data_IF_478667562378
#
_entry.id   IF_478667562378
#
_cell.length_a   1.000
_cell.length_b   1.000
_cell.length_c   1.000
_cell.angle_alpha   90.00
_cell.angle_beta   90.00
_cell.angle_gamma   90.00
#
_symmetry.space_group_name_H-M   'P 1'
#
loop_
_entity.id
_entity.type
_entity.pdbx_description
1 polymer ?
#
# COMPACT_ATOMS: atom_id res chain seq x y z
N UNK A 1 21.86 -52.80 -0.71
CA UNK A 1 22.27 -51.82 -1.69
C UNK A 1 20.92 -51.54 -2.63
N UNK A 2 20.20 -50.35 -2.54
CA UNK A 2 19.48 -50.19 -3.35
C UNK A 2 19.92 -48.62 -4.41
N UNK A 3 19.06 -49.25 -5.89
CA UNK A 3 20.00 -49.00 -6.78
C UNK A 3 20.03 -47.37 -6.96
N UNK A 4 20.62 -46.49 -7.34
CA UNK A 4 20.16 -45.25 -7.57
C UNK A 4 19.53 -44.67 -8.62
N UNK A 5 18.34 -45.12 -8.30
CA UNK A 5 17.61 -44.68 -9.64
C UNK A 5 15.88 -44.47 -9.17
N UNK A 6 15.63 -43.66 -7.99
CA UNK A 6 14.71 -43.57 -7.86
C UNK A 6 14.06 -42.70 -6.58
N UNK A 7 14.87 -41.11 -7.33
CA UNK A 7 14.99 -40.08 -6.41
C UNK A 7 15.20 -39.06 -7.12
N UNK A 8 14.75 -39.53 -8.36
CA UNK A 8 15.01 -38.21 -9.63
C UNK A 8 13.61 -37.24 -10.16
N UNK A 9 12.18 -37.48 -8.84
CA UNK A 9 11.25 -37.27 -10.13
C UNK A 9 10.77 -36.25 -8.94
N UNK A 10 11.17 -35.40 -8.24
CA UNK A 10 10.20 -34.34 -7.56
C UNK A 10 11.36 -32.78 -7.44
N UNK A 11 12.56 -32.72 -7.82
CA UNK A 11 13.33 -31.78 -7.83
C UNK A 11 13.08 -31.36 -9.53
N UNK A 12 12.21 -30.14 -9.82
CA UNK A 12 12.16 -29.08 -10.93
C UNK A 12 12.76 -27.98 -10.41
N UNK A 13 13.60 -27.92 -9.94
CA UNK A 13 14.97 -26.74 -9.66
C UNK A 13 14.49 -26.21 -11.17
N UNK A 14 13.37 -25.08 -11.44
CA UNK A 14 13.12 -24.41 -12.34
C UNK A 14 14.26 -23.44 -12.47
N UNK A 15 15.40 -23.40 -13.05
CA UNK A 15 16.04 -21.72 -12.56
C UNK A 15 15.45 -21.07 -12.68
N UNK A 16 15.59 -19.69 -11.79
CA UNK A 16 14.73 -18.54 -12.10
C UNK A 16 14.90 -17.85 -13.09
N UNK A 17 14.07 -17.42 -13.97
CA UNK A 17 14.38 -16.39 -14.99
C UNK A 17 15.54 -15.50 -14.58
N UNK A 18 16.38 -15.05 -16.02
CA UNK A 18 17.36 -13.77 -15.38
C UNK A 18 16.18 -12.64 -15.99
N UNK A 19 15.93 -12.12 -14.27
CA UNK A 19 14.84 -10.93 -14.30
C UNK A 19 14.62 -10.49 -12.88
N UNK A 20 15.46 -10.96 -11.78
CA UNK A 20 15.35 -10.24 -10.61
C UNK A 20 15.34 -8.59 -10.47
N UNK A 21 15.69 -7.86 -11.40
CA UNK A 21 15.45 -6.61 -11.61
C UNK A 21 13.95 -6.11 -12.33
N UNK A 22 13.87 -6.62 -13.22
CA UNK A 22 12.74 -6.87 -14.16
C UNK A 22 11.28 -6.69 -12.63
N UNK A 23 11.67 -8.04 -12.32
CA UNK A 23 10.75 -8.07 -11.31
C UNK A 23 10.40 -7.11 -9.90
N UNK A 24 11.51 -6.33 -9.34
CA UNK A 24 11.56 -5.50 -8.66
C UNK A 24 11.30 -4.26 -9.20
N UNK A 25 10.99 -4.09 -10.38
CA UNK A 25 10.72 -2.91 -11.01
C UNK A 25 9.11 -3.00 -11.03
N UNK A 26 8.58 -4.30 -11.31
CA UNK A 26 7.61 -4.27 -11.82
C UNK A 26 6.15 -4.01 -10.20
N UNK A 27 7.18 -4.40 -9.49
CA UNK A 27 6.56 -4.49 -8.08
C UNK A 27 6.72 -3.22 -7.25
N UNK A 28 7.93 -2.26 -8.08
CA UNK A 28 7.98 -0.74 -7.56
C UNK A 28 6.94 0.03 -8.74
N UNK A 29 6.46 -0.37 -9.95
CA UNK A 29 5.66 0.58 -10.53
C UNK A 29 4.21 0.40 -9.64
N UNK A 30 3.92 -0.74 -9.41
CA UNK A 30 2.84 -0.83 -8.46
C UNK A 30 2.58 -0.46 -7.06
N UNK A 31 3.92 -0.10 -6.48
CA UNK A 31 3.71 0.79 -4.63
C UNK A 31 3.72 2.31 -5.18
N UNK A 32 3.78 2.44 -6.66
CA UNK A 32 4.32 4.56 -7.01
C UNK A 32 2.30 4.29 -7.18
N UNK A 33 1.77 3.72 -8.08
CA UNK A 33 0.10 3.38 -8.40
C UNK A 33 -0.69 3.97 -6.81
N UNK A 34 -0.14 2.45 -6.31
CA UNK A 34 -0.58 2.89 -5.07
C UNK A 34 -0.36 3.15 -4.25
N UNK A 35 0.65 3.90 -3.15
CA UNK A 35 0.97 5.31 -3.14
C UNK A 35 0.51 6.74 -3.39
N UNK A 36 0.31 6.94 -4.94
CA UNK A 36 -0.42 7.67 -5.35
C UNK A 36 -1.85 7.89 -5.51
N UNK A 37 -2.76 6.69 -5.15
CA UNK A 37 -4.09 6.61 -4.96
C UNK A 37 -4.85 6.75 -3.79
N UNK A 38 -3.12 6.59 -2.63
CA UNK A 38 -3.97 6.43 -1.44
C UNK A 38 -3.67 8.20 -0.71
N UNK A 39 -2.74 8.45 -1.32
CA UNK A 39 -1.98 10.12 -1.11
C UNK A 39 -3.11 11.03 -1.63
N UNK A 40 -4.07 10.73 -2.50
CA UNK A 40 -5.15 11.40 -3.25
C UNK A 40 -6.03 11.22 -2.24
N UNK A 41 -6.36 9.50 -1.72
CA UNK A 41 -7.44 9.65 -0.89
C UNK A 41 -7.31 10.39 0.46
N UNK A 42 -6.18 10.48 0.90
CA UNK A 42 -5.71 11.23 2.05
C UNK A 42 -5.97 12.61 2.46
N UNK A 43 -5.81 13.13 0.84
CA UNK A 43 -5.77 14.40 0.61
C UNK A 43 -7.30 15.04 0.54
N UNK A 44 -8.02 13.85 0.35
CA UNK A 44 -9.50 14.32 0.12
C UNK A 44 -9.91 13.67 1.37
N UNK A 45 -9.63 12.86 2.32
CA UNK A 45 -10.07 13.39 3.44
C UNK A 45 -9.75 14.14 4.10
N UNK A 46 -8.57 14.93 4.18
CA UNK A 46 -7.97 15.81 5.25
C UNK A 46 -9.23 17.53 4.33
N UNK A 47 -9.64 17.32 3.42
CA UNK A 47 -10.22 18.34 2.44
C UNK A 47 -11.70 18.29 3.23
N UNK A 48 -12.25 17.09 3.28
CA UNK A 48 -13.79 16.68 3.88
C UNK A 48 -13.90 16.99 5.30
N UNK A 49 -12.84 17.33 6.26
CA UNK A 49 -12.53 17.50 7.96
C UNK A 49 -13.55 18.79 8.10
N UNK A 50 -13.08 20.31 7.01
CA UNK A 50 -13.77 21.41 7.62
C UNK A 50 -14.95 21.20 7.02
N UNK A 51 -16.11 20.46 6.51
CA UNK A 51 -17.12 20.42 6.37
C UNK A 51 -17.92 19.58 7.28
N UNK A 52 -16.87 18.38 7.98
CA UNK A 52 -18.00 17.69 9.07
C UNK A 52 -18.51 18.35 10.41
N UNK A 53 -16.90 19.46 10.65
CA UNK A 53 -17.50 20.62 11.93
C UNK A 53 -18.13 21.41 11.39
N UNK A 54 -19.43 20.74 12.29
CA UNK A 54 -20.56 21.97 12.54
C UNK A 54 -21.70 21.13 11.92
N UNK A 55 -21.56 20.41 11.10
CA UNK A 55 -22.87 19.09 10.53
C UNK A 55 -22.79 18.17 11.02
N UNK A 56 -22.25 17.35 12.12
CA UNK A 56 -22.13 16.40 12.12
C UNK A 56 -22.02 16.29 14.00
N UNK A 57 -22.18 15.35 14.57
CA UNK A 57 -22.26 15.16 16.41
C UNK A 57 -20.60 15.27 16.56
N UNK A 58 -19.74 15.50 15.86
CA UNK A 58 -18.63 15.10 16.13
C UNK A 58 -17.68 16.28 16.84
N UNK A 59 -17.06 15.76 17.84
CA UNK A 59 -16.34 16.30 18.72
C UNK A 59 -15.11 17.21 18.55
N UNK A 60 -14.95 18.07 18.66
CA UNK A 60 -12.90 18.24 18.17
C UNK A 60 -11.95 17.79 17.85
N UNK A 61 -11.86 16.74 19.33
CA UNK A 61 -10.87 15.52 19.30
C UNK A 61 -11.02 14.51 18.37
N UNK A 62 -12.42 14.17 17.88
CA UNK A 62 -12.44 13.21 17.14
C UNK A 62 -12.05 14.02 15.79
N UNK A 63 -11.99 15.12 15.32
CA UNK A 63 -11.86 16.03 14.56
C UNK A 63 -10.45 15.85 13.97
N UNK A 64 -9.68 16.62 15.31
CA UNK A 64 -8.08 16.84 15.59
C UNK A 64 -7.60 14.90 15.36
N UNK A 65 -8.00 13.96 15.53
CA UNK A 65 -7.88 12.26 15.18
C UNK A 65 -7.81 12.09 14.08
N UNK A 66 -8.86 12.38 12.94
CA UNK A 66 -9.05 11.98 12.07
C UNK A 66 -8.01 12.92 11.07
N UNK A 67 -7.87 14.13 11.18
CA UNK A 67 -6.76 14.58 10.50
C UNK A 67 -5.63 14.41 10.64
N UNK A 68 -4.85 13.67 12.07
CA UNK A 68 -3.93 13.35 12.08
C UNK A 68 -3.55 12.24 11.17
N UNK A 69 -4.72 11.16 11.34
CA UNK A 69 -4.39 9.91 10.60
C UNK A 69 -4.55 10.19 9.05
N UNK A 70 -5.31 11.39 8.96
CA UNK A 70 -5.51 11.08 7.47
C UNK A 70 -3.90 12.22 6.47
N UNK A 71 -3.19 13.12 7.64
CA UNK A 71 -1.99 13.20 7.37
C UNK A 71 -0.77 12.26 7.25
N UNK A 72 -1.03 11.25 8.29
CA UNK A 72 -0.17 10.20 8.62
C UNK A 72 -0.36 9.19 7.23
N UNK A 73 -1.77 9.19 6.78
CA UNK A 73 -1.78 8.04 5.57
C UNK A 73 -1.08 8.87 4.42
N UNK A 74 -1.14 10.37 4.39
CA UNK A 74 -0.24 11.00 3.28
C UNK A 74 0.83 10.43 2.85
N UNK A 75 1.35 11.10 4.41
CA UNK A 75 3.04 10.79 4.75
C UNK A 75 3.61 9.47 4.21
N UNK A 76 2.81 8.65 4.64
CA UNK A 76 2.93 7.16 4.97
C UNK A 76 2.98 6.76 3.11
N UNK A 77 1.95 7.11 2.58
CA UNK A 77 1.62 6.64 0.58
C UNK A 77 2.59 7.70 0.00
N UNK A 78 3.21 8.60 0.57
CA UNK A 78 3.88 9.46 -0.32
C UNK A 78 5.12 9.34 -0.44
N UNK A 79 5.70 8.46 1.00
CA UNK A 79 7.08 7.52 1.15
C UNK A 79 7.11 6.57 0.46
N UNK A 80 5.73 5.56 0.20
CA UNK A 80 5.71 4.41 -0.45
C UNK A 80 6.15 5.18 -2.00
N UNK A 81 5.63 5.85 -2.53
CA UNK A 81 5.43 6.17 -3.95
C UNK A 81 6.95 7.13 -4.11
N UNK A 82 7.68 7.47 -3.34
CA UNK A 82 8.61 8.52 -3.67
C UNK A 82 10.03 7.21 -3.77
N UNK A 83 10.20 6.26 -3.14
CA UNK A 83 10.93 5.59 -2.25
C UNK A 83 10.80 4.04 -4.21
N UNK A 84 9.81 4.07 -4.11
CA UNK A 84 8.87 3.04 -5.11
C UNK A 84 9.56 3.95 -6.83
N UNK A 85 9.29 4.91 -6.58
CA UNK A 85 9.75 5.76 -8.25
C UNK A 85 11.31 5.67 -8.07
N UNK A 86 12.27 5.62 -6.63
CA UNK A 86 13.59 5.46 -7.07
C UNK A 86 14.24 4.04 -7.36
N UNK A 87 12.76 3.09 -7.18
CA UNK A 87 13.46 1.28 -7.48
C UNK A 87 12.88 1.52 -8.69
N UNK A 88 12.03 1.79 -9.34
CA UNK A 88 11.54 1.67 -10.24
C UNK A 88 12.49 2.41 -11.78
N UNK A 89 13.22 3.78 -11.58
CA UNK A 89 13.68 4.23 -12.40
C UNK A 89 15.46 3.88 -12.11
N UNK A 90 16.33 3.27 -10.69
CA UNK A 90 17.19 3.00 -10.06
C UNK A 90 17.80 2.26 -12.08
N UNK A 91 18.96 3.02 -12.26
CA UNK A 91 19.72 2.58 -13.53
C UNK A 91 20.49 1.08 -13.13
N UNK A 92 20.72 0.03 -14.09
CA UNK A 92 21.48 -0.90 -13.98
C UNK A 92 22.84 -0.72 -13.42
N UNK A 93 23.62 0.43 -13.60
CA UNK A 93 24.83 0.95 -13.30
C UNK A 93 24.81 1.33 -11.92
N UNK A 94 23.63 1.57 -10.98
CA UNK A 94 23.65 2.33 -9.25
C UNK A 94 24.01 0.63 -8.95
N UNK A 95 24.84 0.79 -7.46
CA UNK A 95 25.75 0.01 -6.94
C UNK A 95 24.41 -1.24 -6.44
N UNK A 96 24.98 -2.45 -6.67
CA UNK A 96 24.08 -3.51 -6.99
C UNK A 96 23.61 -3.76 -4.76
N UNK A 97 22.28 -3.28 -4.87
CA UNK A 97 21.89 -3.30 -3.91
C UNK A 97 20.69 -1.74 -3.33
N UNK A 98 21.09 -0.98 -4.23
CA UNK A 98 20.13 -0.04 -3.95
C UNK A 98 18.65 0.54 -4.45
N UNK A 99 18.86 -0.49 -5.52
CA UNK A 99 16.94 -0.87 -6.13
C UNK A 99 15.96 -1.77 -5.41
N UNK A 100 17.03 -2.41 -4.26
CA UNK A 100 16.02 -3.45 -3.77
C UNK A 100 16.40 -2.74 -2.31
N UNK A 101 16.68 -1.53 -1.86
CA UNK A 101 16.50 -1.05 -0.62
C UNK A 101 15.44 -0.23 -0.58
N UNK A 102 15.31 0.38 -1.80
CA UNK A 102 13.82 1.62 -2.20
C UNK A 102 13.02 0.50 -2.04
N UNK A 103 13.08 -0.56 -3.00
CA UNK A 103 11.99 -1.08 -3.02
C UNK A 103 11.14 -1.76 -1.59
N UNK A 104 12.43 -2.67 -0.68
CA UNK A 104 12.06 -3.07 0.47
C UNK A 104 11.52 -1.81 1.42
N UNK A 105 12.41 -0.51 1.02
CA UNK A 105 11.59 0.73 2.11
C UNK A 105 9.53 0.58 1.41
N UNK A 106 9.83 0.90 0.32
CA UNK A 106 8.71 0.82 -0.04
C UNK A 106 7.71 0.08 0.08
N UNK A 107 7.70 -1.21 0.26
CA UNK A 107 7.20 -2.65 0.56
C UNK A 107 6.87 -2.06 1.95
N UNK A 108 7.48 -1.94 3.23
CA UNK A 108 7.67 -1.71 4.41
C UNK A 108 6.66 -0.06 4.66
N UNK A 109 6.84 0.63 3.88
CA UNK A 109 5.94 1.39 3.57
C UNK A 109 4.33 1.19 3.53
N UNK A 110 4.44 0.30 2.36
CA UNK A 110 3.20 -0.35 1.92
C UNK A 110 2.28 -0.63 3.40
N UNK A 111 2.86 -1.27 4.16
CA UNK A 111 2.21 -2.03 5.57
C UNK A 111 1.63 -0.50 6.38
N UNK A 112 2.47 0.31 6.56
CA UNK A 112 2.10 1.39 7.35
C UNK A 112 0.85 2.42 6.62
N UNK A 113 1.21 2.69 5.53
CA UNK A 113 0.09 3.34 4.04
C UNK A 113 -1.35 2.25 4.63
N UNK A 114 -1.10 0.83 4.34
CA UNK A 114 -2.80 0.37 4.89
C UNK A 114 -2.85 0.13 5.99
N UNK A 115 -2.47 0.22 6.78
CA UNK A 115 -2.69 0.10 8.05
C UNK A 115 -3.52 1.69 8.46
N UNK A 116 -2.84 2.85 8.28
CA UNK A 116 -3.51 4.43 8.16
C UNK A 116 -4.36 4.16 7.42
N UNK A 117 -4.71 3.39 6.11
CA UNK A 117 -5.74 3.75 5.30
C UNK A 117 -7.08 2.69 6.10
N UNK A 118 -6.92 1.56 6.59
CA UNK A 118 -7.97 1.48 7.48
C UNK A 118 -8.65 2.04 8.56
N UNK A 119 -7.76 2.68 9.85
CA UNK A 119 -8.21 3.73 10.66
C UNK A 119 -8.76 4.85 9.68
N UNK A 120 -8.43 5.63 8.91
CA UNK A 120 -8.77 6.57 8.20
C UNK A 120 -10.16 6.10 7.53
N UNK A 121 -10.55 5.21 7.40
CA UNK A 121 -11.85 4.55 6.44
C UNK A 121 -12.42 4.02 7.46
N UNK A 122 -12.26 3.36 8.26
CA UNK A 122 -13.03 3.37 9.58
C UNK A 122 -13.83 4.19 10.51
N UNK A 123 -12.97 5.29 11.20
CA UNK A 123 -13.09 6.77 11.66
C UNK A 123 -14.33 7.77 10.13
N UNK A 124 -13.78 7.25 9.03
CA UNK A 124 -14.72 8.15 8.12
C UNK A 124 -15.84 7.64 8.10
N UNK A 125 -16.32 5.78 8.26
CA UNK A 125 -17.14 5.65 7.93
C UNK A 125 -18.45 6.32 9.54
N UNK A 126 -17.72 5.89 10.35
CA UNK A 126 -17.96 5.59 11.92
C UNK A 126 -18.56 6.99 12.12
N UNK A 127 -17.99 8.09 11.39
CA UNK A 127 -18.58 9.68 11.12
C UNK A 127 -19.72 9.78 10.34
N UNK A 128 -19.59 9.34 9.70
CA UNK A 128 -20.52 9.59 8.32
C UNK A 128 -22.08 8.08 8.92
N UNK A 129 -21.69 7.23 8.97
CA UNK A 129 -22.92 6.85 9.87
C UNK A 129 -23.45 6.75 11.14
N UNK A 130 -22.52 6.99 11.98
CA UNK A 130 -23.00 7.12 13.35
C UNK A 130 -23.44 8.91 14.01
N UNK A 131 -22.29 10.09 13.58
CA UNK A 131 -22.52 10.89 14.08
C UNK A 131 -23.48 12.41 13.34
N UNK A 132 -23.52 11.48 11.98
CA UNK A 132 -24.50 12.60 11.00
C UNK A 132 -25.44 11.89 10.13
N UNK A 133 -26.53 11.56 10.94
CA UNK A 133 -27.66 10.74 10.45
C UNK A 133 -28.35 11.96 9.84
N UNK A 134 -28.61 11.65 8.33
CA UNK A 134 -29.53 11.89 7.27
C UNK A 134 -28.89 13.42 6.64
N UNK A 135 -27.56 13.83 6.45
CA UNK A 135 -26.69 13.87 5.58
C UNK A 135 -26.71 13.77 4.44
N UNK A 136 -26.62 14.46 3.39
CA UNK A 136 -26.14 13.73 2.01
C UNK A 136 -24.84 13.04 1.98
N UNK A 137 -23.92 13.23 2.90
CA UNK A 137 -22.46 12.30 3.24
C UNK A 137 -22.96 10.70 2.99
N UNK A 138 -24.38 10.25 3.55
CA UNK A 138 -24.39 9.10 3.61
C UNK A 138 -24.57 8.52 1.75
N UNK A 139 -24.72 9.26 1.15
CA UNK A 139 -24.59 8.88 -0.26
C UNK A 139 -22.88 9.38 -1.07
N UNK A 140 -22.43 10.30 -0.14
CA UNK A 140 -21.23 10.10 -0.59
C UNK A 140 -19.97 9.56 0.14
N UNK A 141 -20.20 8.75 1.29
CA UNK A 141 -19.78 8.15 1.62
C UNK A 141 -19.22 6.61 1.37
N UNK A 142 -20.52 5.81 0.67
CA UNK A 142 -19.88 4.45 -0.22
C UNK A 142 -19.62 4.74 -1.48
N UNK A 143 -18.99 5.76 -1.89
CA UNK A 143 -17.75 6.12 -2.96
C UNK A 143 -16.70 5.86 -1.54
N UNK A 144 -16.82 6.19 -0.85
CA UNK A 144 -15.44 6.23 0.01
C UNK A 144 -15.46 4.88 0.39
N UNK A 145 -16.00 4.04 0.94
CA UNK A 145 -15.70 2.73 1.20
C UNK A 145 -15.45 2.12 0.41
N UNK A 146 -16.48 2.18 -1.05
CA UNK A 146 -15.47 1.75 -2.44
C UNK A 146 -14.30 1.78 -2.82
N UNK A 147 -13.83 3.04 -2.90
CA UNK A 147 -12.31 3.35 -2.95
C UNK A 147 -11.57 2.86 -1.59
N UNK A 148 -11.68 2.47 -0.80
CA UNK A 148 -11.43 1.54 -0.29
C UNK A 148 -11.23 0.44 -0.02
N UNK A 149 -11.97 -0.62 -0.54
CA UNK A 149 -11.73 -1.58 -0.95
C UNK A 149 -11.23 -2.23 -2.08
N UNK A 150 -11.26 -0.74 -3.39
CA UNK A 150 -10.44 -1.01 -4.26
C UNK A 150 -8.75 -0.52 -4.31
N UNK A 151 -8.56 0.35 -2.77
CA UNK A 151 -7.02 -0.08 -2.78
C UNK A 151 -6.43 -0.61 -1.29
N UNK A 152 -7.45 -1.49 -0.84
CA UNK A 152 -7.49 -2.17 0.26
C UNK A 152 -6.61 -3.58 -0.43
N UNK A 153 -7.59 -4.14 -1.17
CA UNK A 153 -7.49 -5.36 -1.82
C UNK A 153 -6.01 -5.19 -2.77
N UNK A 154 -5.98 -4.64 -3.35
CA UNK A 154 -4.58 -4.75 -4.05
C UNK A 154 -3.69 -4.27 -3.46
N UNK A 155 -3.75 -3.41 -2.10
CA UNK A 155 -2.45 -3.02 -1.34
C UNK A 155 -1.83 -4.50 -0.68
N UNK A 156 -2.92 -5.15 -0.05
CA UNK A 156 -2.82 -6.57 0.37
C UNK A 156 -2.13 -7.53 -0.29
N UNK A 157 -2.85 -7.32 -1.38
CA UNK A 157 -2.03 -8.50 -2.68
C UNK A 157 -0.61 -8.14 -3.03
N UNK A 158 -0.85 -6.87 -3.30
CA UNK A 158 0.80 -6.63 -4.11
C UNK A 158 2.06 -6.54 -2.39
N UNK A 159 1.25 -6.57 -1.48
CA UNK A 159 1.78 -6.92 0.10
C UNK A 159 3.05 -8.43 -0.21
N UNK A 160 1.68 -9.50 -0.18
CA UNK A 160 2.00 -10.78 -0.48
C UNK A 160 3.17 -10.96 -1.50
N UNK A 161 2.68 -10.53 -2.78
CA UNK A 161 3.20 -10.81 -4.11
C UNK A 161 4.97 -10.15 -4.02
N UNK A 162 5.07 -9.04 -3.34
CA UNK A 162 5.72 -8.27 -3.01
C UNK A 162 6.65 -8.82 -2.47
N UNK A 163 6.59 -9.03 -0.89
CA UNK A 163 7.42 -10.40 -0.24
C UNK A 163 8.26 -11.23 -0.95
N UNK A 164 7.62 -12.14 -1.41
CA UNK A 164 7.26 -12.91 -2.52
C UNK A 164 8.91 -12.70 -3.28
N UNK A 165 8.96 -11.80 -4.16
CA UNK A 165 9.28 -10.86 -5.35
C UNK A 165 10.97 -10.22 -4.55
N UNK A 166 10.50 -10.09 -2.82
CA UNK A 166 11.47 -9.87 -2.21
C UNK A 166 12.71 -10.72 -2.34
N UNK A 167 12.19 -11.56 -1.49
CA UNK A 167 12.90 -12.58 -1.09
C UNK A 167 13.77 -13.39 -2.28
N UNK A 168 12.75 -13.48 -3.13
CA UNK A 168 13.48 -14.00 -4.66
C UNK A 168 14.41 -12.82 -5.47
N UNK A 169 14.87 -11.91 -5.12
CA UNK A 169 16.00 -11.38 -5.42
C UNK A 169 16.84 -11.07 -4.58
N UNK A 170 16.75 -11.70 -3.63
CA UNK A 170 17.50 -11.39 -2.33
C UNK A 170 18.29 -13.09 -2.63
N UNK A 171 17.59 -14.21 -2.93
CA UNK A 171 18.34 -15.26 -2.96
C UNK A 171 18.77 -15.79 -4.20
N UNK A 172 18.13 -14.91 -5.14
CA UNK A 172 18.53 -15.19 -7.01
C UNK A 172 19.12 -13.98 -7.19
N UNK A 173 19.98 -13.22 -7.59
CA UNK A 173 20.33 -11.87 -7.20
C UNK A 173 20.71 -12.11 -9.17
#
# INVERSE_FOLDING_TARGET
>A
MIPAGAAAAAGGIVAPPPGGVMRIRAVAWAHIVLGWATALLAVLAVNLQPQLQGTCTTTEDEVAHMRADALLLLLSSAAQAAAATVAAFASEDWRKGVPWTFAAFAHGMGVATFHRLDNVVFLAALVTVGSCPGSQLLVHGTPLVAHFILLAVPLGLFFLLGVSTLISALVYP
#
